data_IF_660867064950
#
_entry.id   IF_660867064950
#
_cell.length_a   1.000
_cell.length_b   1.000
_cell.length_c   1.000
_cell.angle_alpha   90.00
_cell.angle_beta   90.00
_cell.angle_gamma   90.00
#
_symmetry.space_group_name_H-M   'P 1'
#
loop_
_entity.id
_entity.type
_entity.pdbx_description
1 polymer ?
#
# COMPACT_ATOMS: atom_id res chain seq x y z
N UNK A 1 -32.86 0.06 21.61
CA UNK A 1 -31.71 0.69 20.87
C UNK A 1 -30.42 0.21 20.79
N UNK A 2 -30.01 -0.43 20.19
CA UNK A 2 -28.96 -0.99 19.44
C UNK A 2 -27.95 0.26 18.48
N UNK A 3 -26.75 0.67 19.51
CA UNK A 3 -26.16 2.00 19.37
C UNK A 3 -25.54 1.07 17.77
N UNK A 4 -24.81 1.68 16.95
CA UNK A 4 -24.68 1.50 15.29
C UNK A 4 -22.66 0.96 15.93
N UNK A 5 -22.31 -0.01 15.37
CA UNK A 5 -21.02 -0.41 16.26
C UNK A 5 -20.48 -0.50 14.87
N UNK A 6 -19.12 0.00 15.18
CA UNK A 6 -18.18 -0.14 14.09
C UNK A 6 -16.98 -1.00 14.04
N UNK A 7 -17.00 -2.05 13.82
CA UNK A 7 -15.99 -2.70 13.79
C UNK A 7 -14.50 -2.44 13.19
N UNK A 8 -13.31 -1.99 13.83
CA UNK A 8 -12.02 -1.12 13.15
C UNK A 8 -11.56 -3.06 12.72
N UNK A 9 -10.87 -3.12 11.86
CA UNK A 9 -10.21 -3.71 11.48
C UNK A 9 -8.38 -3.77 10.95
N UNK A 10 -8.15 -4.26 11.53
CA UNK A 10 -6.60 -3.73 10.84
C UNK A 10 -5.45 -4.87 10.30
N UNK A 11 -4.80 -4.80 9.28
CA UNK A 11 -3.96 -5.95 8.69
C UNK A 11 -3.29 -7.34 9.25
N UNK A 12 -3.65 -6.98 11.07
CA UNK A 12 -2.84 -7.77 11.33
C UNK A 12 -3.74 -9.81 11.40
N UNK A 13 -4.88 -9.42 10.99
CA UNK A 13 -6.19 -10.26 10.63
C UNK A 13 -5.27 -11.21 9.16
N UNK A 14 -5.21 -10.08 8.37
CA UNK A 14 -4.55 -10.81 7.04
C UNK A 14 -3.16 -11.06 7.14
N UNK A 15 -2.30 -11.31 7.79
CA UNK A 15 -1.33 -11.68 8.06
C UNK A 15 -1.22 -13.06 8.93
N UNK A 16 -2.27 -14.04 8.55
CA UNK A 16 -2.60 -15.15 9.26
C UNK A 16 -2.83 -16.22 8.02
N UNK A 17 -2.66 -17.57 8.00
CA UNK A 17 -3.26 -18.21 7.44
C UNK A 17 -4.84 -18.17 7.72
N UNK A 18 -5.63 -18.39 6.72
CA UNK A 18 -6.87 -17.96 6.53
C UNK A 18 -7.56 -16.90 7.16
N UNK A 19 -6.79 -15.89 7.55
CA UNK A 19 -6.97 -14.75 7.41
C UNK A 19 -8.43 -13.67 6.58
N UNK A 20 -8.43 -14.31 5.53
CA UNK A 20 -9.32 -13.89 4.34
C UNK A 20 -11.06 -14.42 5.46
N UNK A 21 -10.82 -15.58 5.74
CA UNK A 21 -11.91 -16.09 6.30
C UNK A 21 -12.59 -15.48 7.45
N UNK A 22 -11.59 -14.97 8.39
CA UNK A 22 -11.51 -14.34 9.54
C UNK A 22 -12.20 -12.74 8.96
N UNK A 23 -11.56 -12.04 8.18
CA UNK A 23 -12.35 -11.10 7.53
C UNK A 23 -13.56 -11.51 7.29
N UNK A 24 -14.22 -12.25 6.17
CA UNK A 24 -15.21 -12.34 5.72
C UNK A 24 -16.69 -12.48 7.12
N UNK A 25 -15.71 -13.62 8.18
CA UNK A 25 -16.72 -13.37 9.72
C UNK A 25 -17.03 -12.75 10.23
N UNK A 26 -15.99 -11.32 10.25
CA UNK A 26 -16.56 -10.11 10.97
C UNK A 26 -17.75 -9.53 10.07
N UNK A 27 -16.97 -9.26 9.25
CA UNK A 27 -18.05 -8.08 7.57
C UNK A 27 -19.81 -8.88 7.42
N UNK A 28 -19.69 -10.14 7.89
CA UNK A 28 -20.94 -10.79 7.80
C UNK A 28 -21.72 -9.87 9.29
N UNK A 29 -20.75 -9.78 10.37
CA UNK A 29 -21.83 -9.71 11.43
C UNK A 29 -22.64 -8.53 11.46
N UNK A 30 -22.07 -6.94 11.05
CA UNK A 30 -22.78 -5.97 10.48
C UNK A 30 -23.98 -5.77 9.58
N UNK A 31 -23.54 -6.93 8.84
CA UNK A 31 -24.92 -7.54 7.78
C UNK A 31 -25.96 -7.88 8.31
N UNK A 32 -25.48 -8.89 8.74
CA UNK A 32 -26.63 -9.75 10.10
C UNK A 32 -27.60 -8.62 10.82
N UNK A 33 -26.86 -7.63 11.29
CA UNK A 33 -27.62 -7.32 12.58
C UNK A 33 -27.81 -5.58 11.57
N UNK A 34 -27.79 -5.52 10.33
CA UNK A 34 -28.18 -4.30 9.63
C UNK A 34 -27.11 -3.38 9.88
N UNK A 35 -26.27 -3.13 10.52
CA UNK A 35 -25.67 -2.05 11.18
C UNK A 35 -24.51 -0.98 9.83
N UNK A 36 -24.96 -1.59 8.99
CA UNK A 36 -24.45 -0.72 7.53
C UNK A 36 -24.83 -0.13 7.27
N UNK A 37 -26.22 -0.33 7.66
CA UNK A 37 -27.40 1.05 7.19
C UNK A 37 -27.44 2.12 7.84
N UNK A 38 -26.69 2.19 8.88
CA UNK A 38 -26.68 3.37 10.15
C UNK A 38 -25.36 4.27 9.87
N UNK A 39 -25.32 5.54 9.53
CA UNK A 39 -24.30 6.25 9.75
C UNK A 39 -23.39 5.79 11.06
N UNK A 40 -21.89 5.52 10.29
CA UNK A 40 -21.16 5.67 11.56
C UNK A 40 -20.99 3.53 12.36
N UNK A 41 -21.85 3.18 11.51
CA UNK A 41 -22.46 1.56 11.87
C UNK A 41 -21.22 0.75 10.40
N UNK A 42 -20.87 -0.47 10.58
CA UNK A 42 -20.52 -1.41 9.82
C UNK A 42 -18.83 -1.63 10.09
N UNK A 43 -18.44 -1.78 8.93
CA UNK A 43 -16.96 -2.76 8.96
C UNK A 43 -15.70 -1.51 8.35
N UNK A 44 -15.21 -0.75 9.31
CA UNK A 44 -14.00 -0.08 8.60
C UNK A 44 -12.73 -0.58 8.51
N UNK A 45 -11.74 -0.87 7.52
CA UNK A 45 -10.48 -1.13 7.18
C UNK A 45 -9.70 0.15 6.41
N UNK A 46 -10.22 0.12 5.06
CA UNK A 46 -9.53 1.11 4.55
C UNK A 46 -10.60 2.17 3.95
N UNK A 47 -10.60 3.96 3.68
CA UNK A 47 -11.11 4.39 2.61
C UNK A 47 -9.88 4.58 1.26
N UNK A 48 -8.94 4.02 1.37
CA UNK A 48 -8.04 3.53 -0.21
C UNK A 48 -8.60 3.59 -1.44
N UNK A 49 -9.87 2.62 -1.44
CA UNK A 49 -10.18 2.38 -2.63
C UNK A 49 -11.13 3.44 -3.29
N UNK A 50 -11.54 4.19 -2.19
CA UNK A 50 -12.40 5.44 -3.05
C UNK A 50 -11.11 6.67 -3.39
N UNK A 51 -10.14 6.71 -2.81
CA UNK A 51 -8.89 7.64 -3.73
C UNK A 51 -8.56 6.89 -4.91
N UNK A 52 -8.08 5.98 -4.98
CA UNK A 52 -8.18 4.59 -6.04
C UNK A 52 -8.86 4.85 -7.45
N UNK A 53 -10.47 5.11 -7.24
CA UNK A 53 -11.27 5.49 -8.02
C UNK A 53 -11.82 6.68 -8.46
N UNK A 54 -11.12 7.88 -8.16
CA UNK A 54 -11.14 9.43 -8.30
C UNK A 54 -9.98 9.92 -8.56
N UNK A 55 -8.92 9.57 -8.16
CA UNK A 55 -7.46 10.00 -8.57
C UNK A 55 -6.93 9.12 -9.75
N UNK A 56 -6.18 9.99 -10.87
CA UNK A 56 -5.42 9.71 -12.51
C UNK A 56 -4.17 9.40 -12.39
N UNK A 57 -4.08 7.60 -12.57
CA UNK A 57 -2.53 7.27 -12.47
C UNK A 57 -1.57 8.43 -13.40
N UNK A 58 -0.59 9.28 -13.21
CA UNK A 58 -0.10 10.54 -13.57
C UNK A 58 1.31 9.68 -14.57
N UNK A 59 1.32 8.14 -14.47
CA UNK A 59 2.29 7.43 -15.10
C UNK A 59 1.96 6.19 -15.48
N UNK A 60 1.07 6.51 -16.56
CA UNK A 60 -0.03 5.30 -17.20
C UNK A 60 0.67 4.14 -17.79
N UNK A 61 0.27 3.16 -17.27
CA UNK A 61 0.81 1.04 -17.61
C UNK A 61 0.78 1.65 -19.16
N UNK A 62 1.94 1.28 -20.24
CA UNK A 62 2.08 1.28 -21.43
C UNK A 62 1.09 0.34 -21.85
N UNK A 63 0.30 0.61 -22.45
CA UNK A 63 -0.43 -0.59 -23.48
C UNK A 63 0.86 -1.61 -23.89
N UNK A 64 0.58 -2.90 -24.11
CA UNK A 64 1.51 -3.60 -24.52
C UNK A 64 2.79 -4.11 -23.99
N UNK A 65 3.09 -3.50 -22.51
CA UNK A 65 3.97 -3.99 -21.84
C UNK A 65 3.63 -5.75 -21.12
N UNK A 66 4.99 -6.08 -21.18
CA UNK A 66 4.68 -7.95 -21.03
C UNK A 66 4.08 -7.59 -19.21
N UNK A 67 3.45 -8.64 -18.82
CA UNK A 67 3.15 -8.03 -17.55
C UNK A 67 4.21 -8.96 -16.21
N UNK A 68 4.83 -8.17 -15.53
CA UNK A 68 6.29 -8.60 -15.27
C UNK A 68 5.88 -9.75 -13.97
N UNK A 69 6.66 -10.78 -13.63
CA UNK A 69 6.40 -11.71 -12.77
C UNK A 69 6.42 -10.88 -11.62
N UNK A 70 5.17 -11.10 -10.72
CA UNK A 70 4.88 -10.78 -9.40
C UNK A 70 5.16 -12.21 -8.22
N UNK A 71 5.88 -11.43 -7.53
CA UNK A 71 6.90 -12.68 -6.41
C UNK A 71 5.37 -12.06 -4.76
N UNK A 72 5.22 -12.89 -4.16
CA UNK A 72 4.66 -12.52 -3.09
C UNK A 72 5.66 -12.24 -2.22
N UNK A 73 5.53 -11.20 -1.39
CA UNK A 73 6.73 -10.45 -0.41
C UNK A 73 6.72 -11.41 0.40
N UNK A 74 5.89 -12.43 1.18
CA UNK A 74 6.57 -13.13 2.23
C UNK A 74 6.90 -14.43 1.70
N UNK A 75 7.07 -14.50 0.50
CA UNK A 75 7.94 -15.80 -0.37
C UNK A 75 9.37 -15.15 -0.80
N UNK A 76 9.94 -13.64 -0.68
CA UNK A 76 11.09 -13.03 -1.14
C UNK A 76 12.01 -13.69 -0.90
N UNK A 77 12.14 -14.14 0.55
CA UNK A 77 13.69 -14.84 0.92
C UNK A 77 13.72 -16.08 0.05
N UNK A 78 12.65 -17.35 -0.08
CA UNK A 78 12.57 -18.48 -1.21
C UNK A 78 12.87 -17.99 -2.78
N UNK A 79 12.43 -16.81 -3.22
CA UNK A 79 12.80 -16.31 -4.23
C UNK A 79 14.04 -16.02 -4.11
N UNK A 80 14.49 -14.76 -3.38
CA UNK A 80 16.20 -14.60 -3.39
C UNK A 80 16.82 -15.80 -3.56
N UNK A 81 16.65 -16.66 -3.15
CA UNK A 81 17.37 -18.33 -2.51
C UNK A 81 17.07 -19.53 -3.81
N UNK A 82 16.18 -19.22 -3.93
CA UNK A 82 16.45 -20.28 -5.39
C UNK A 82 17.05 -20.43 -6.27
N UNK A 83 18.14 -21.38 -6.88
CA UNK A 83 18.75 -21.56 -8.36
C UNK A 83 18.15 -22.12 -9.20
N UNK A 84 17.25 -22.73 -9.06
CA UNK A 84 16.04 -22.49 -10.32
C UNK A 84 15.13 -21.40 -11.22
N UNK A 85 15.19 -20.61 -10.42
CA UNK A 85 14.27 -19.25 -10.65
C UNK A 85 14.54 -18.66 -12.30
N UNK A 86 13.69 -18.76 -13.01
CA UNK A 86 14.09 -18.52 -14.71
C UNK A 86 13.22 -17.45 -15.15
N UNK A 87 13.68 -15.89 -15.07
CA UNK A 87 14.92 -15.92 -15.25
C UNK A 87 15.36 -15.43 -13.67
N UNK A 88 16.63 -15.57 -13.33
CA UNK A 88 17.34 -14.95 -11.70
C UNK A 88 17.10 -13.76 -11.95
N UNK A 89 16.88 -13.60 -10.49
CA UNK A 89 16.94 -12.11 -10.01
C UNK A 89 18.58 -11.73 -9.11
N UNK A 90 18.90 -10.88 -10.57
CA UNK A 90 20.44 -10.13 -10.23
C UNK A 90 20.33 -8.97 -10.01
N UNK A 91 18.87 -8.08 -9.70
CA UNK A 91 19.03 -6.76 -9.67
C UNK A 91 17.81 -6.74 -8.83
N UNK A 92 18.25 -5.91 -7.54
CA UNK A 92 17.14 -5.75 -6.82
C UNK A 92 16.91 -4.53 -6.03
N UNK A 93 15.71 -3.81 -6.22
CA UNK A 93 15.04 -1.97 -5.71
C UNK A 93 14.93 -2.23 -5.14
N UNK A 94 14.82 -1.78 -3.78
CA UNK A 94 14.11 -1.88 -2.32
C UNK A 94 13.73 -0.07 -2.31
N UNK A 95 12.10 0.08 -1.93
CA UNK A 95 11.23 1.30 -2.09
C UNK A 95 10.62 0.97 -0.80
N UNK A 96 11.07 2.17 0.12
CA UNK A 96 9.60 2.14 1.52
C UNK A 96 9.66 0.98 1.96
N UNK A 97 10.68 0.23 2.40
CA UNK A 97 10.51 -1.43 2.84
C UNK A 97 11.93 -1.49 3.42
N UNK A 98 11.67 -2.49 4.60
CA UNK A 98 13.03 -2.67 5.21
C UNK A 98 12.87 -4.17 4.97
N UNK A 99 13.07 -5.28 3.99
CA UNK A 99 12.68 -6.91 3.95
C UNK A 99 13.61 -7.64 4.90
N UNK A 100 14.66 -7.40 4.90
CA UNK A 100 15.55 -7.88 6.00
C UNK A 100 14.97 -7.83 7.46
N UNK A 101 13.66 -6.90 7.78
CA UNK A 101 13.30 -7.06 9.33
C UNK A 101 11.77 -7.23 9.31
N UNK A 102 10.88 -6.76 7.96
CA UNK A 102 9.73 -7.31 7.99
C UNK A 102 9.24 -8.20 7.47
N UNK A 103 10.29 -8.79 6.87
CA UNK A 103 9.69 -9.76 5.64
C UNK A 103 9.47 -11.53 6.80
N UNK A 104 8.92 -12.83 6.66
CA UNK A 104 8.42 -13.54 7.32
C UNK A 104 9.55 -14.25 6.65
N UNK A 105 10.39 -15.26 7.53
CA UNK A 105 11.28 -16.71 7.63
C UNK A 105 12.75 -15.47 6.93
N UNK A 106 13.19 -14.70 8.02
CA UNK A 106 14.00 -13.98 7.86
C UNK A 106 15.50 -14.09 7.32
N UNK A 107 15.36 -15.17 7.67
CA UNK A 107 16.92 -15.89 7.55
C UNK A 107 17.27 -16.39 6.07
N UNK A 108 16.31 -16.81 5.49
CA UNK A 108 16.35 -16.57 3.64
C UNK A 108 16.53 -15.33 2.81
N UNK A 109 16.16 -14.39 3.65
CA UNK A 109 16.13 -13.12 3.00
C UNK A 109 17.46 -12.49 3.53
N UNK A 110 18.11 -12.90 4.38
CA UNK A 110 19.38 -12.36 4.47
C UNK A 110 20.39 -13.46 3.34
N UNK A 111 20.12 -14.57 3.68
CA UNK A 111 21.36 -15.47 2.52
C UNK A 111 20.82 -14.69 1.24
N UNK A 112 19.71 -14.14 0.62
CA UNK A 112 19.17 -13.98 -0.60
C UNK A 112 20.14 -12.21 -0.77
N UNK A 113 20.03 -11.73 -0.05
CA UNK A 113 20.48 -10.31 0.01
C UNK A 113 22.06 -10.59 0.33
N UNK A 114 22.66 -11.27 0.55
CA UNK A 114 23.88 -11.95 0.68
C UNK A 114 24.92 -12.32 -0.36
N UNK A 115 23.85 -12.78 -1.47
CA UNK A 115 24.38 -13.45 -2.56
C UNK A 115 25.50 -12.12 -3.59
N UNK A 116 26.70 -12.49 -3.96
CA UNK A 116 27.46 -12.24 -4.69
C UNK A 116 26.77 -11.68 -6.48
N UNK A 117 26.36 -12.12 -6.77
CA UNK A 117 25.43 -11.94 -8.13
C UNK A 117 23.83 -11.25 -7.64
N UNK A 118 24.02 -10.89 -6.67
CA UNK A 118 22.69 -9.89 -6.30
C UNK A 118 23.00 -8.71 -6.37
N UNK A 119 22.89 -7.62 -7.39
CA UNK A 119 23.12 -6.07 -7.20
C UNK A 119 22.06 -5.47 -6.72
N UNK A 120 21.67 -4.99 -5.03
CA UNK A 120 20.99 -4.79 -3.90
C UNK A 120 20.85 -2.97 -4.29
N UNK A 121 19.94 -2.12 -4.61
CA UNK A 121 20.10 -0.88 -4.46
C UNK A 121 18.58 -0.45 -3.29
N UNK A 122 18.72 0.02 -2.61
CA UNK A 122 17.96 0.31 -1.45
C UNK A 122 17.65 1.83 -1.05
N UNK A 123 16.74 2.41 -1.39
CA UNK A 123 15.99 4.00 -1.28
C UNK A 123 15.70 4.05 0.32
N UNK A 124 16.19 4.73 1.14
CA UNK A 124 16.23 4.81 2.54
C UNK A 124 16.45 6.26 3.59
N UNK A 125 16.06 6.35 4.48
CA UNK A 125 16.20 7.69 5.14
C UNK A 125 17.32 6.94 6.54
N UNK A 126 17.37 5.80 6.19
CA UNK A 126 18.26 5.75 7.54
C UNK A 126 18.86 4.37 7.14
N UNK A 127 20.33 4.02 8.08
CA UNK A 127 20.44 2.87 7.83
C UNK A 127 20.28 1.17 8.29
N UNK A 128 19.04 1.40 7.68
CA UNK A 128 18.37 -0.08 8.01
C UNK A 128 18.65 -1.13 7.93
N UNK A 129 18.72 -2.28 8.17
CA UNK A 129 19.14 -3.60 8.35
C UNK A 129 19.25 -4.20 6.60
N UNK A 130 18.11 -3.58 5.98
CA UNK A 130 18.25 -3.93 4.48
C UNK A 130 19.13 -2.89 4.01
N UNK A 131 19.46 -1.56 4.16
CA UNK A 131 20.61 -0.80 3.61
C UNK A 131 21.88 -0.96 3.96
N UNK A 132 22.12 -2.07 5.39
CA UNK A 132 23.10 -2.83 5.30
C UNK A 132 24.18 -4.07 4.73
N UNK A 133 23.01 -4.27 3.58
CA UNK A 133 23.14 -5.28 2.97
C UNK A 133 23.44 -5.16 1.12
N UNK A 134 23.03 -3.53 1.36
CA UNK A 134 22.90 -3.00 -0.33
C UNK A 134 24.26 -3.00 -0.52
N UNK A 135 24.42 -2.99 -2.40
CA UNK A 135 25.66 -2.13 -2.73
C UNK A 135 25.58 -1.16 -2.97
N UNK A 136 24.18 -0.16 -3.09
CA UNK A 136 24.09 1.21 -2.88
C UNK A 136 23.02 1.56 -2.26
N UNK A 137 23.28 2.93 -0.86
CA UNK A 137 22.23 3.33 -0.64
C UNK A 137 22.09 4.31 -1.45
N UNK A 138 20.82 4.72 -1.95
CA UNK A 138 20.20 5.94 -2.14
C UNK A 138 19.77 7.10 -1.16
N UNK A 139 19.79 8.36 -0.46
CA UNK A 139 19.43 8.67 0.21
C UNK A 139 17.95 9.72 0.42
N UNK A 140 17.07 8.68 0.69
CA UNK A 140 15.80 9.46 0.40
C UNK A 140 15.32 10.62 1.42
N UNK A 141 14.52 11.13 1.10
CA UNK A 141 13.68 12.97 1.69
C UNK A 141 12.59 12.25 2.74
N UNK A 142 12.97 12.90 3.72
CA UNK A 142 11.52 12.89 4.83
C UNK A 142 10.30 13.83 4.29
N UNK A 143 9.50 12.96 4.75
CA UNK A 143 8.12 13.61 4.22
C UNK A 143 8.09 15.74 5.12
N UNK A 144 8.92 16.03 5.78
CA UNK A 144 9.50 17.21 5.85
C UNK A 144 9.91 17.93 4.60
N UNK A 145 10.91 17.54 3.82
CA UNK A 145 11.32 17.85 2.93
C UNK A 145 10.81 17.96 1.14
N UNK A 146 9.94 17.21 1.20
CA UNK A 146 9.53 17.06 -0.28
C UNK A 146 7.72 17.15 -0.57
N UNK A 147 7.13 17.54 -1.76
CA UNK A 147 5.96 17.90 -1.65
C UNK A 147 5.41 16.45 -2.22
N UNK A 148 4.74 16.43 -1.67
CA UNK A 148 3.45 14.93 -1.77
C UNK A 148 1.77 15.44 -1.55
N UNK A 149 1.35 14.42 -2.07
CA UNK A 149 -0.42 14.63 -2.13
C UNK A 149 -0.77 13.39 -1.02
N UNK A 150 -1.29 13.14 -0.14
CA UNK A 150 -1.88 12.62 0.84
C UNK A 150 -3.13 12.18 0.75
N UNK A 151 -3.86 10.98 1.06
CA UNK A 151 -4.85 10.76 1.36
C UNK A 151 -4.90 9.86 2.42
N UNK A 152 -5.72 9.29 3.22
CA UNK A 152 -5.61 8.52 4.56
C UNK A 152 -6.41 7.04 4.48
N UNK A 153 -6.12 6.60 5.67
CA UNK A 153 -6.79 4.92 5.53
C UNK A 153 -8.42 5.02 6.33
N UNK A 154 -8.70 6.28 7.28
CA UNK A 154 -9.83 6.21 7.78
C UNK A 154 -10.65 7.65 7.46
N UNK A 155 -10.43 8.39 6.95
CA UNK A 155 -11.17 9.74 6.49
C UNK A 155 -11.26 9.79 4.43
N UNK A 156 -11.79 10.66 4.03
CA UNK A 156 -12.10 11.31 2.75
C UNK A 156 -11.73 12.83 2.85
N UNK A 157 -10.04 12.88 3.15
CA UNK A 157 -9.61 14.32 2.88
C UNK A 157 -8.32 13.88 2.60
N UNK A 158 -8.06 14.75 1.16
CA UNK A 158 -6.88 15.01 0.60
C UNK A 158 -5.72 15.93 1.06
N UNK A 159 -4.78 15.93 1.66
CA UNK A 159 -4.09 16.84 2.09
C UNK A 159 -2.96 17.00 1.39
N UNK A 160 -2.23 18.17 1.02
CA UNK A 160 -1.05 18.94 0.18
C UNK A 160 0.11 18.95 1.93
N UNK A 161 1.38 18.05 0.77
CA UNK A 161 2.21 18.39 1.81
C UNK A 161 3.15 19.10 1.21
N UNK A 162 3.54 20.22 1.95
CA UNK A 162 4.48 21.69 1.29
C UNK A 162 5.52 20.86 2.13
N UNK A 163 7.39 21.13 1.38
CA UNK A 163 8.37 20.49 2.02
C UNK A 163 8.15 22.24 3.27
N UNK A 164 9.07 21.67 4.35
CA UNK A 164 9.03 22.45 5.50
C UNK A 164 10.05 23.31 5.54
N UNK A 165 11.41 22.25 4.98
CA UNK A 165 12.87 22.25 4.79
C UNK A 165 13.47 22.02 3.50
N UNK A 166 14.78 22.44 3.25
CA UNK A 166 15.06 21.97 2.13
C UNK A 166 15.52 20.56 2.36
N UNK A 167 15.89 19.34 1.03
CA UNK A 167 16.52 18.32 1.38
C UNK A 167 18.16 18.40 2.14
N UNK A 168 17.88 17.72 3.44
CA UNK A 168 19.08 17.41 4.32
C UNK A 168 20.58 16.31 3.02
N UNK A 169 21.47 17.03 3.09
CA UNK A 169 22.66 16.17 2.21
C UNK A 169 22.61 16.01 1.28
N UNK A 170 22.89 14.84 0.28
CA UNK A 170 22.71 14.54 -0.79
C UNK A 170 20.95 13.85 -0.70
N UNK A 171 20.04 13.51 0.06
CA UNK A 171 18.35 13.45 0.20
C UNK A 171 17.61 13.71 -1.32
N UNK A 172 17.45 12.64 -1.71
CA UNK A 172 16.53 13.21 -2.83
C UNK A 172 15.21 12.62 -2.60
N UNK A 173 14.04 13.38 -3.39
CA UNK A 173 12.70 12.52 -3.21
C UNK A 173 12.63 11.33 -4.34
N UNK A 174 11.76 10.50 -3.63
CA UNK A 174 11.75 9.31 -4.71
C UNK A 174 11.48 9.59 -6.02
N UNK A 175 10.56 10.24 -6.06
CA UNK A 175 10.09 10.91 -7.77
C UNK A 175 11.62 11.11 -8.58
N UNK A 176 12.09 11.99 -8.07
CA UNK A 176 13.40 12.49 -8.39
C UNK A 176 14.30 11.42 -8.74
N UNK A 177 14.34 10.61 -7.76
CA UNK A 177 15.51 9.53 -7.89
C UNK A 177 15.23 8.83 -9.41
N UNK A 178 13.79 8.54 -9.42
CA UNK A 178 13.08 7.59 -10.78
C UNK A 178 13.01 8.34 -11.64
N UNK A 179 13.10 9.89 -11.80
CA UNK A 179 13.13 10.72 -12.99
C UNK A 179 14.54 10.58 -13.66
N UNK A 180 15.64 10.73 -12.22
CA UNK A 180 17.21 10.38 -13.43
C UNK A 180 17.61 8.88 -13.51
N UNK A 181 16.92 8.27 -12.95
CA UNK A 181 17.16 6.63 -13.28
C UNK A 181 16.63 6.76 -14.93
N UNK A 182 15.37 6.98 -15.07
CA UNK A 182 14.76 7.18 -16.16
C UNK A 182 15.66 7.72 -17.13
N UNK A 183 16.22 8.68 -17.46
CA UNK A 183 17.25 9.37 -17.88
C UNK A 183 18.57 9.14 -18.50
N UNK A 184 18.97 8.40 -17.12
CA UNK A 184 20.08 7.21 -17.35
C UNK A 184 20.02 6.12 -18.16
N UNK A 185 18.31 5.89 -17.86
CA UNK A 185 18.73 4.36 -18.73
C UNK A 185 18.01 5.01 -20.55
N UNK A 186 17.28 5.77 -20.83
CA UNK A 186 17.25 6.42 -21.87
C UNK A 186 16.04 6.06 -22.32
N UNK A 187 14.79 6.09 -20.78
CA UNK A 187 13.48 5.79 -21.42
C UNK A 187 12.85 7.21 -21.45
N UNK A 188 12.13 7.56 -22.86
CA UNK A 188 11.14 9.04 -22.88
C UNK A 188 9.91 8.03 -23.14
N UNK A 189 9.17 8.10 -21.71
CA UNK A 189 8.01 8.24 -21.61
C UNK A 189 6.96 9.08 -21.20
N UNK A 190 5.76 9.16 -21.30
CA UNK A 190 5.25 10.22 -20.87
C UNK A 190 5.08 10.15 -19.19
N UNK A 191 4.85 11.32 -18.47
CA UNK A 191 4.70 11.32 -17.19
C UNK A 191 6.38 11.20 -16.75
N UNK A 192 7.46 10.55 -17.13
CA UNK A 192 8.94 10.00 -16.21
C UNK A 192 9.70 11.20 -16.20
N UNK A 193 9.09 12.49 -16.68
CA UNK A 193 10.23 13.65 -16.76
C UNK A 193 9.49 14.95 -15.99
N UNK A 194 8.07 14.33 -15.70
CA UNK A 194 7.27 15.28 -14.98
C UNK A 194 7.31 15.54 -13.43
N UNK A 195 7.28 16.70 -13.19
CA UNK A 195 7.64 17.64 -11.85
C UNK A 195 6.57 17.17 -11.00
N UNK A 196 7.00 16.90 -9.27
CA UNK A 196 6.45 16.73 -8.87
C UNK A 196 4.82 17.52 -8.65
N UNK A 197 4.83 18.93 -9.01
CA UNK A 197 3.53 19.72 -9.27
C UNK A 197 2.85 19.15 -10.35
N UNK A 198 3.36 18.95 -11.20
CA UNK A 198 2.76 18.80 -12.47
C UNK A 198 2.06 17.21 -12.03
N UNK A 199 2.83 15.95 -11.06
CA UNK A 199 2.01 14.76 -11.53
C UNK A 199 0.92 15.08 -10.55
N UNK A 200 1.09 15.55 -9.07
CA UNK A 200 -0.33 16.51 -8.08
C UNK A 200 -1.13 16.72 -9.09
N UNK A 201 -1.16 17.63 -9.96
CA UNK A 201 -2.51 18.13 -11.49
C UNK A 201 -2.71 17.00 -11.93
N UNK A 202 -1.84 16.62 -12.45
CA UNK A 202 -2.46 15.09 -13.29
C UNK A 202 -3.47 14.47 -12.47
N UNK A 203 -2.96 13.98 -11.25
CA UNK A 203 -3.56 13.23 -9.92
C UNK A 203 -5.35 13.74 -10.20
N UNK A 204 -5.15 14.74 -10.03
CA UNK A 204 -6.19 15.45 -9.69
C UNK A 204 -7.08 15.74 -11.05
N UNK A 205 -6.63 15.32 -12.14
CA UNK A 205 -7.27 15.89 -13.31
C UNK A 205 -8.08 14.52 -13.61
N UNK A 206 -9.26 14.72 -13.32
CA UNK A 206 -10.25 13.94 -12.92
C UNK A 206 -11.77 13.98 -13.24
N UNK A 207 -12.32 13.67 -14.27
CA UNK A 207 -13.99 14.49 -14.30
C UNK A 207 -14.68 13.83 -13.36
N UNK A 208 -14.74 12.90 -12.12
CA UNK A 208 -14.96 12.32 -10.86
C UNK A 208 -15.56 13.20 -10.48
N UNK A 209 -16.96 13.57 -9.80
CA UNK A 209 -17.03 14.40 -9.49
C UNK A 209 -16.81 14.83 -7.72
N UNK A 210 -16.63 13.61 -7.40
CA UNK A 210 -15.76 14.21 -6.11
C UNK A 210 -14.38 14.93 -5.74
N UNK A 211 -14.24 14.86 -7.08
CA UNK A 211 -12.98 15.75 -7.06
C UNK A 211 -13.60 17.20 -7.80
N UNK A 212 -14.39 17.08 -8.18
CA UNK A 212 -14.87 18.93 -8.69
C UNK A 212 -14.58 20.13 -7.54
N UNK A 213 -13.68 21.29 -8.61
CA UNK A 213 -13.27 22.37 -7.50
C UNK A 213 -12.25 21.72 -6.84
N UNK A 214 -11.34 20.49 -6.67
CA UNK A 214 -10.56 20.31 -5.92
C UNK A 214 -9.15 20.14 -6.83
N UNK A 215 -8.41 21.30 -6.75
CA UNK A 215 -7.33 21.78 -7.45
C UNK A 215 -5.79 21.76 -6.01
N UNK A 216 -4.91 21.59 -6.95
CA UNK A 216 -3.39 21.93 -6.24
C UNK A 216 -4.07 23.78 -5.49
N UNK A 217 -4.02 24.83 -6.38
CA UNK A 217 -4.18 25.77 -5.88
C UNK A 217 -5.72 25.71 -4.95
N UNK A 218 -6.06 25.07 -4.84
CA UNK A 218 -7.30 24.87 -3.46
C UNK A 218 -6.41 24.09 -1.82
N UNK A 219 -6.08 23.23 -2.67
CA UNK A 219 -4.92 22.14 -1.71
C UNK A 219 -4.11 23.22 -1.39
N UNK A 220 -3.16 24.11 -1.84
CA UNK A 220 -2.22 24.69 -1.49
C UNK A 220 -3.05 26.08 -0.18
N UNK A 221 -3.99 26.29 -0.44
CA UNK A 221 -4.91 27.87 -0.14
C UNK A 221 -5.08 26.61 1.43
N UNK A 222 -5.69 25.73 1.97
CA UNK A 222 -6.27 25.13 3.12
C UNK A 222 -6.07 23.82 3.47
N UNK A 223 -4.20 23.50 2.47
CA UNK A 223 -3.66 22.23 3.26
C UNK A 223 -4.44 20.90 3.63
N UNK A 224 -5.58 21.11 2.87
CA UNK A 224 -6.70 19.50 2.92
C UNK A 224 -7.87 19.75 2.56
N UNK A 225 -8.41 18.96 2.14
CA UNK A 225 -9.72 19.24 1.42
C UNK A 225 -10.34 17.97 1.85
N UNK A 226 -11.92 17.83 2.15
CA UNK A 226 -12.59 16.42 1.96
C UNK A 226 -13.26 16.50 0.41
N UNK A 227 -13.34 15.28 0.15
CA UNK A 227 -13.80 14.83 -1.32
C UNK A 227 -15.17 15.43 -1.52
N UNK A 228 -15.23 15.36 -2.51
CA UNK A 228 -17.08 16.31 -2.41
C UNK A 228 -18.18 14.16 -2.43
N UNK A 229 -17.94 13.77 -1.46
CA UNK A 229 -18.74 12.90 -1.08
C UNK A 229 -20.22 12.70 -0.82
N UNK A 230 -21.29 12.46 -1.42
CA UNK A 230 -22.61 12.97 -0.98
C UNK A 230 -23.00 12.78 0.46
N UNK A 231 -23.76 13.76 0.97
CA UNK A 231 -24.15 14.05 2.53
C UNK A 231 -25.12 12.48 2.31
N UNK A 232 -24.78 11.46 3.63
CA UNK A 232 -25.43 10.47 4.19
C UNK A 232 -24.98 9.24 3.50
N UNK A 233 -23.60 9.58 1.97
CA UNK A 233 -23.11 7.89 1.65
C UNK A 233 -23.14 7.10 2.94
N UNK A 234 -22.83 5.85 2.37
CA UNK A 234 -22.93 4.84 3.28
C UNK A 234 -22.46 3.61 2.23
N UNK A 235 -21.30 3.29 2.41
CA UNK A 235 -20.76 2.17 1.53
C UNK A 235 -20.81 0.85 2.67
N UNK A 236 -21.03 -0.13 2.13
CA UNK A 236 -21.55 -0.40 0.46
C UNK A 236 -22.93 -0.33 -0.09
N UNK A 237 -24.08 0.53 0.74
CA UNK A 237 -25.06 0.37 1.08
C UNK A 237 -25.88 1.54 -0.85
N UNK A 238 -24.68 2.19 -0.25
CA UNK A 238 -24.89 3.57 -1.62
C UNK A 238 -24.23 3.54 -3.03
N UNK A 239 -22.72 2.26 -2.74
CA UNK A 239 -21.86 2.62 -3.95
C UNK A 239 -21.85 0.88 -4.60
N UNK A 240 -21.17 0.14 -3.93
CA UNK A 240 -21.10 -1.02 -4.93
C UNK A 240 -21.16 -2.35 -4.27
N UNK A 241 -22.17 -2.86 -3.93
CA UNK A 241 -22.63 -4.29 -4.00
C UNK A 241 -22.44 -4.79 -4.95
N UNK A 242 -21.15 -5.80 -4.93
CA UNK A 242 -20.48 -6.95 -5.73
C UNK A 242 -21.93 -7.55 -6.44
N UNK A 243 -22.99 -7.20 -5.84
CA UNK A 243 -23.76 -8.36 -6.50
C UNK A 243 -24.62 -7.57 -7.58
N UNK A 244 -25.12 -8.02 -8.50
CA UNK A 244 -26.05 -7.29 -9.33
C UNK A 244 -27.78 -7.02 -8.96
N UNK A 245 -28.03 -8.39 -8.00
CA UNK A 245 -29.49 -7.61 -7.12
C UNK A 245 -29.35 -7.00 -5.79
N UNK A 246 -27.77 -6.24 -5.49
CA UNK A 246 -27.86 -5.31 -4.64
C UNK A 246 -27.73 -5.73 -3.05
N UNK A 247 -28.09 -7.38 -3.04
CA UNK A 247 -27.58 -7.66 -1.69
C UNK A 247 -25.94 -8.35 -1.58
N UNK A 248 -25.99 -8.29 0.14
CA UNK A 248 -24.86 -8.88 0.58
C UNK A 248 -24.60 -10.13 0.16
N UNK A 249 -23.65 -10.79 -0.59
CA UNK A 249 -23.33 -12.30 -0.76
C UNK A 249 -22.92 -12.89 0.77
N UNK A 250 -23.62 -13.36 1.86
CA UNK A 250 -23.30 -13.92 3.01
C UNK A 250 -23.15 -15.83 2.01
N UNK A 251 -21.85 -15.98 2.05
CA UNK A 251 -21.28 -17.54 1.03
C UNK A 251 -21.14 -18.23 3.00
N UNK A 252 -21.05 -19.62 2.80
CA UNK A 252 -21.10 -20.39 3.80
C UNK A 252 -19.84 -19.83 4.55
N UNK A 253 -19.27 -19.58 5.81
CA UNK A 253 -18.03 -20.01 6.51
C UNK A 253 -17.94 -21.58 7.08
N UNK A 254 -16.69 -21.86 6.41
CA UNK A 254 -15.83 -22.77 6.87
C UNK A 254 -14.72 -22.36 8.33
N UNK A 255 -14.71 -22.94 9.06
CA UNK A 255 -13.61 -22.96 9.53
C UNK A 255 -12.14 -23.91 9.53
N UNK A 256 -11.42 -23.66 9.37
CA UNK A 256 -10.07 -24.00 8.70
C UNK A 256 -8.92 -23.84 9.90
N UNK A 257 -9.08 -24.97 10.27
CA UNK A 257 -7.25 -25.12 11.62
C UNK A 257 -6.39 -24.49 10.39
N UNK A 258 -5.72 -23.49 11.17
CA UNK A 258 -3.95 -23.33 10.34
C UNK A 258 -2.68 -23.97 10.93
N UNK A 259 -2.38 -24.15 9.99
CA UNK A 259 -0.95 -25.20 10.67
C UNK A 259 -0.08 -24.07 11.80
N UNK A 260 -0.43 -22.48 11.96
CA UNK A 260 0.02 -21.36 12.84
C UNK A 260 -0.62 -21.38 14.35
N UNK A 261 -2.10 -22.61 14.58
CA UNK A 261 -2.43 -22.82 15.44
C UNK A 261 -2.09 -24.43 16.16
N UNK A 262 -1.25 -24.98 16.29
CA UNK A 262 -0.95 -26.13 16.64
C UNK A 262 -1.66 -26.46 18.00
N UNK A 263 -2.50 -27.63 17.68
CA UNK A 263 -2.83 -28.38 19.25
C UNK A 263 -1.54 -27.81 20.42
N UNK A 264 -1.69 -26.87 21.09
CA UNK A 264 -0.50 -26.80 22.07
C UNK A 264 0.54 -25.89 21.83
N UNK A 265 -0.04 -24.76 21.25
CA UNK A 265 1.37 -23.43 21.44
C UNK A 265 2.92 -23.39 21.22
N UNK A 266 3.32 -24.70 21.23
CA UNK A 266 5.07 -25.24 21.77
C UNK A 266 5.53 -24.30 19.70
N UNK A 267 4.50 -24.70 18.99
CA UNK A 267 5.12 -24.32 17.93
C UNK A 267 5.00 -22.65 17.50
N UNK A 268 4.11 -21.92 17.89
CA UNK A 268 3.93 -20.31 17.85
C UNK A 268 4.94 -20.00 18.85
N UNK A 269 5.50 -20.30 20.06
CA UNK A 269 6.94 -19.92 20.97
C UNK A 269 7.71 -20.10 20.41
N UNK A 270 7.92 -20.97 19.94
CA UNK A 270 9.13 -21.55 18.77
C UNK A 270 9.66 -21.06 18.14
N UNK A 271 8.32 -20.51 17.05
CA UNK A 271 8.68 -19.37 16.24
C UNK A 271 8.33 -17.91 15.95
N UNK A 272 7.96 -17.63 17.20
CA UNK A 272 7.66 -16.53 17.48
C UNK A 272 8.10 -16.11 18.99
N UNK A 273 9.16 -16.36 19.55
CA UNK A 273 9.98 -15.83 20.95
C UNK A 273 9.15 -14.66 21.20
N UNK A 274 8.83 -14.90 22.69
CA UNK A 274 8.30 -13.09 22.70
C UNK A 274 9.11 -13.26 24.08
N UNK A 275 10.16 -12.18 23.48
CA UNK A 275 11.08 -11.77 24.11
C UNK A 275 11.73 -10.34 25.04
#
# INVERSE_FOLDING_TARGET
>A
NLHPVIDALSIGLEHRQHGQEAHRALAMLPAVTGAWRARGGGLCRSTQQYFDQVLVDPVPRRTGMVRPRVVNMAALGEVLTDPDLDPPITVLIVHNCNPATITPDQNPVLAGLARDDLFTVVMEQAMTDTARHADLVLPATTQVEHLDLMNAWGHMYLSLNRPAIAPVGEALPNTEVFRRLAVAMGLDAPGLADDDETMVRQLLDSDHPWLDGIDLERLDAEGWVRLNVPDGFIPPMDGATATADGRLALGPLEYRPGDETPDGDARLVARYPLG
#
